data_IF_832916674011
#
_entry.id   IF_832916674011
#
_cell.length_a   1.000
_cell.length_b   1.000
_cell.length_c   1.000
_cell.angle_alpha   90.00
_cell.angle_beta   90.00
_cell.angle_gamma   90.00
#
_symmetry.space_group_name_H-M   'P 1'
#
loop_
_entity.id
_entity.type
_entity.pdbx_description
1 polymer ?
#
# COMPACT_ATOMS: atom_id res chain seq x y z
N UNK A 1 -21.17 24.78 1.25
CA UNK A 1 -21.58 23.72 0.89
C UNK A 1 -20.60 23.13 1.82
N UNK A 2 -20.82 21.74 2.48
CA UNK A 2 -20.00 20.92 2.96
C UNK A 2 -18.64 20.28 2.32
N UNK A 3 -17.89 20.43 3.09
CA UNK A 3 -16.23 20.20 2.29
C UNK A 3 -16.40 18.88 1.95
N UNK A 4 -15.95 17.97 0.81
CA UNK A 4 -15.94 16.75 1.02
C UNK A 4 -14.95 15.93 1.83
N UNK A 5 -15.37 14.36 2.36
CA UNK A 5 -14.68 14.20 3.34
C UNK A 5 -13.90 13.24 3.07
N UNK A 6 -12.41 13.36 2.73
CA UNK A 6 -11.74 12.31 3.00
C UNK A 6 -11.26 11.66 4.11
N UNK A 7 -11.57 10.12 4.41
CA UNK A 7 -11.51 9.27 5.06
C UNK A 7 -9.96 8.84 4.87
N UNK A 8 -8.84 9.02 5.94
CA UNK A 8 -7.63 8.48 5.80
C UNK A 8 -7.65 7.41 7.19
N UNK A 9 -7.17 6.29 6.79
CA UNK A 9 -6.84 5.26 7.71
C UNK A 9 -5.61 4.62 7.72
N UNK A 10 -4.81 4.59 8.64
CA UNK A 10 -3.49 4.53 8.75
C UNK A 10 -2.82 4.15 9.97
N UNK A 11 -1.59 3.17 10.06
CA UNK A 11 -1.85 2.78 11.94
C UNK A 11 -0.40 3.56 11.83
N UNK A 12 0.19 4.18 11.17
CA UNK A 12 1.61 4.71 11.39
C UNK A 12 1.17 6.18 11.61
N UNK A 13 1.63 6.53 12.65
CA UNK A 13 1.68 8.18 13.12
C UNK A 13 2.45 9.77 12.28
N UNK A 14 3.44 8.98 11.12
CA UNK A 14 4.39 9.30 10.66
C UNK A 14 3.41 9.62 9.11
N UNK A 15 2.27 8.60 8.73
CA UNK A 15 1.69 8.99 7.75
C UNK A 15 0.94 9.76 7.95
N UNK A 16 0.39 9.87 9.08
CA UNK A 16 -1.24 11.23 9.84
C UNK A 16 -0.30 12.21 9.79
N UNK A 17 1.15 12.78 9.63
CA UNK A 17 2.04 13.51 9.95
C UNK A 17 1.77 13.95 8.66
N UNK A 18 2.45 13.34 7.92
CA UNK A 18 2.38 13.88 6.43
C UNK A 18 1.03 14.07 6.13
N UNK A 19 0.09 13.70 5.72
CA UNK A 19 -1.55 13.70 5.56
C UNK A 19 -1.78 15.25 6.01
N UNK A 20 -1.70 15.24 7.41
CA UNK A 20 -1.86 16.88 8.06
C UNK A 20 -1.19 18.04 7.40
N UNK A 21 0.37 18.12 7.15
CA UNK A 21 1.36 18.46 6.85
C UNK A 21 1.89 19.14 5.58
N UNK A 22 1.77 18.05 4.33
CA UNK A 22 2.03 18.00 3.46
C UNK A 22 0.82 17.92 2.59
N UNK A 23 0.04 16.80 2.65
CA UNK A 23 -1.06 16.45 1.52
C UNK A 23 -2.16 17.72 1.67
N UNK A 24 -2.89 17.65 3.33
CA UNK A 24 -4.14 18.11 3.56
C UNK A 24 -3.84 20.06 3.17
N UNK A 25 -2.81 20.82 3.36
CA UNK A 25 -2.55 21.54 2.80
C UNK A 25 -2.94 22.12 1.11
N UNK A 26 -2.72 21.20 0.72
CA UNK A 26 -2.84 21.03 -1.22
C UNK A 26 -4.19 21.31 -1.36
N UNK A 27 -5.26 20.78 -0.37
CA UNK A 27 -6.84 21.21 -0.77
C UNK A 27 -7.34 21.29 0.23
N UNK A 28 -7.31 22.93 0.35
CA UNK A 28 -7.60 23.28 1.20
C UNK A 28 -9.78 23.57 1.21
N UNK A 29 -10.09 22.99 0.16
CA UNK A 29 -11.59 22.65 -0.32
C UNK A 29 -11.95 21.20 0.36
N UNK A 30 -11.24 20.32 0.60
CA UNK A 30 -10.88 18.96 1.53
C UNK A 30 -11.17 19.06 2.88
N UNK A 31 -12.10 17.85 3.75
CA UNK A 31 -11.41 17.38 4.70
C UNK A 31 -10.83 16.26 4.86
N UNK A 32 -9.90 16.16 5.81
CA UNK A 32 -9.72 14.58 5.62
C UNK A 32 -9.79 14.58 7.31
N UNK A 33 -10.34 13.70 7.54
CA UNK A 33 -10.50 13.17 8.66
C UNK A 33 -9.22 11.48 8.51
N UNK A 34 -8.88 11.58 9.77
CA UNK A 34 -7.97 10.68 10.10
C UNK A 34 -8.03 9.82 11.03
N UNK A 35 -7.73 8.62 10.87
CA UNK A 35 -7.64 7.69 12.27
C UNK A 35 -6.61 6.06 11.90
N UNK A 36 -6.57 5.56 12.92
CA UNK A 36 -5.71 4.74 12.91
C UNK A 36 -6.40 3.42 13.06
N UNK A 37 -7.64 3.22 13.36
CA UNK A 37 -8.47 1.92 12.45
C UNK A 37 -9.90 2.64 12.22
N UNK A 38 -10.67 1.69 12.13
CA UNK A 38 -11.93 1.97 10.92
C UNK A 38 -13.03 2.23 12.40
N UNK A 39 -12.90 1.38 13.57
CA UNK A 39 -13.85 1.72 14.91
C UNK A 39 -13.85 3.61 14.88
N UNK A 40 -12.26 4.13 15.27
CA UNK A 40 -11.95 5.25 15.12
C UNK A 40 -12.63 6.25 13.99
N UNK A 41 -12.36 5.66 12.95
CA UNK A 41 -12.90 6.45 11.89
C UNK A 41 -14.36 6.48 11.58
N UNK A 42 -15.32 5.43 12.43
CA UNK A 42 -16.46 5.73 12.36
C UNK A 42 -16.62 6.53 13.28
N UNK A 43 -16.48 6.65 14.64
CA UNK A 43 -16.46 7.12 15.78
C UNK A 43 -16.25 8.78 15.30
N UNK A 44 -15.18 9.19 14.65
CA UNK A 44 -14.68 10.08 14.22
C UNK A 44 -15.39 11.25 12.81
N UNK A 45 -16.20 10.51 12.33
CA UNK A 45 -16.87 10.44 10.95
C UNK A 45 -18.39 10.61 11.69
N UNK A 46 -18.78 10.12 12.78
CA UNK A 46 -20.23 10.36 13.22
C UNK A 46 -21.10 9.74 12.14
N UNK A 47 -22.06 10.56 12.15
CA UNK A 47 -23.41 10.70 11.19
C UNK A 47 -23.14 10.99 9.27
N UNK A 48 -22.19 11.35 9.53
CA UNK A 48 -21.55 11.83 8.20
C UNK A 48 -20.83 10.92 7.45
N UNK A 49 -21.36 10.50 6.35
CA UNK A 49 -20.70 10.06 5.11
C UNK A 49 -19.68 10.93 4.38
N UNK A 50 -18.39 10.07 4.28
CA UNK A 50 -17.27 10.38 3.65
C UNK A 50 -17.81 10.51 2.35
N UNK A 51 -17.13 11.29 1.46
CA UNK A 51 -16.78 11.09 -0.16
C UNK A 51 -15.57 9.68 -0.73
N UNK A 52 -15.24 9.74 0.26
CA UNK A 52 -13.90 8.04 -0.34
C UNK A 52 -12.92 8.06 0.82
N UNK A 53 -12.69 6.57 1.34
CA UNK A 53 -12.02 6.00 1.77
C UNK A 53 -10.64 6.04 1.27
N UNK A 54 -9.22 6.46 1.76
CA UNK A 54 -8.12 6.08 1.63
C UNK A 54 -7.53 5.49 2.77
N UNK A 55 -6.96 4.16 2.12
CA UNK A 55 -6.65 3.19 3.51
C UNK A 55 -5.43 2.83 3.09
N UNK A 56 -4.37 2.86 4.32
CA UNK A 56 -3.12 1.79 4.07
C UNK A 56 -3.49 0.45 3.67
N UNK A 57 -2.39 -0.56 2.91
CA UNK A 57 -2.79 -1.64 2.79
C UNK A 57 -2.37 -2.26 3.74
N UNK A 58 -0.86 -2.05 3.85
CA UNK A 58 -0.14 -2.94 5.14
C UNK A 58 -0.32 -2.17 6.52
N UNK A 59 -0.72 -3.19 7.30
CA UNK A 59 -0.26 -2.42 8.87
C UNK A 59 -0.36 -3.74 10.28
N UNK A 60 -0.28 -3.66 11.43
CA UNK A 60 0.03 -4.40 12.39
C UNK A 60 -1.14 -5.80 12.43
N UNK A 61 -1.06 -7.01 12.50
CA UNK A 61 -1.49 -8.10 12.54
C UNK A 61 -1.56 -8.51 13.80
N UNK A 62 -2.38 -8.20 14.80
CA UNK A 62 -2.94 -8.62 15.83
C UNK A 62 -2.21 -10.34 16.51
N UNK A 63 -2.89 -11.56 15.19
CA UNK A 63 -2.55 -11.83 15.28
C UNK A 63 -1.23 -13.08 15.26
N UNK A 64 -0.29 -12.15 15.54
CA UNK A 64 1.34 -12.58 15.47
C UNK A 64 1.39 -12.19 16.61
N UNK A 65 1.62 -13.35 17.71
CA UNK A 65 1.95 -13.81 18.98
C UNK A 65 3.69 -12.94 19.65
N UNK A 66 4.68 -12.98 18.56
CA UNK A 66 5.91 -12.63 19.21
C UNK A 66 6.93 -12.11 17.79
N UNK A 67 6.38 -10.60 17.61
CA UNK A 67 6.64 -9.44 16.14
C UNK A 67 8.27 -9.49 17.15
N UNK A 68 9.22 -9.34 16.05
CA UNK A 68 10.26 -9.33 16.29
C UNK A 68 11.05 -8.94 14.79
N UNK A 69 12.47 -8.53 14.71
CA UNK A 69 13.49 -7.94 14.07
C UNK A 69 13.75 -9.39 13.58
N UNK A 70 13.95 -9.44 12.39
CA UNK A 70 14.91 -11.06 12.07
C UNK A 70 16.33 -10.37 12.54
N UNK A 71 17.06 -11.80 12.86
CA UNK A 71 18.69 -11.80 13.09
C UNK A 71 19.18 -11.58 11.85
N UNK A 72 20.46 -11.13 11.57
CA UNK A 72 20.63 -10.85 10.07
C UNK A 72 21.28 -11.68 9.84
N UNK A 73 21.67 -13.04 10.43
CA UNK A 73 22.37 -14.35 9.95
C UNK A 73 21.00 -15.10 9.64
N UNK A 74 19.99 -15.44 10.22
CA UNK A 74 18.66 -15.89 9.60
C UNK A 74 18.03 -15.05 7.94
N UNK A 75 18.30 -13.88 7.84
CA UNK A 75 18.28 -13.44 6.22
C UNK A 75 19.63 -13.42 5.29
N UNK A 76 20.95 -13.39 6.19
CA UNK A 76 21.95 -14.24 5.17
C UNK A 76 21.74 -15.37 4.48
N UNK A 77 21.10 -16.22 5.66
CA UNK A 77 21.13 -17.72 5.66
C UNK A 77 19.68 -17.89 4.23
N UNK A 78 18.88 -17.19 4.30
CA UNK A 78 17.52 -17.24 3.44
C UNK A 78 18.43 -16.68 2.09
N UNK A 79 19.16 -15.78 1.38
CA UNK A 79 19.78 -15.33 0.76
C UNK A 79 20.66 -15.94 0.27
N UNK A 80 21.47 -16.95 0.57
CA UNK A 80 22.46 -18.05 -0.02
C UNK A 80 21.47 -18.96 -0.44
N UNK A 81 20.54 -19.34 -0.88
CA UNK A 81 19.87 -20.11 -1.44
C UNK A 81 18.76 -19.33 -3.11
N UNK A 82 19.33 -18.16 -2.97
CA UNK A 82 18.63 -17.22 -4.22
C UNK A 82 19.50 -17.44 -5.35
N UNK A 83 18.88 -17.38 -6.66
CA UNK A 83 19.65 -17.52 -7.49
C UNK A 83 20.00 -16.33 -7.87
N UNK A 84 21.78 -16.83 -8.24
CA UNK A 84 22.40 -16.05 -8.51
C UNK A 84 22.79 -15.11 -10.06
N UNK A 85 23.36 -14.22 -10.25
CA UNK A 85 23.78 -13.71 -11.69
C UNK A 85 24.33 -15.20 -12.32
N UNK A 86 25.12 -15.90 -12.35
CA UNK A 86 25.88 -16.82 -12.69
C UNK A 86 24.51 -17.89 -13.27
N UNK A 87 23.78 -18.25 -12.37
CA UNK A 87 21.96 -19.48 -12.72
C UNK A 87 21.48 -18.43 -14.12
N UNK A 88 21.47 -16.94 -14.20
CA UNK A 88 20.53 -16.22 -15.40
C UNK A 88 21.46 -16.69 -16.38
N UNK A 89 23.00 -16.44 -16.56
CA UNK A 89 23.74 -16.18 -18.10
C UNK A 89 24.30 -17.97 -17.93
N UNK A 90 23.67 -19.26 -17.22
CA UNK A 90 24.54 -19.96 -16.98
C UNK A 90 24.01 -21.01 -18.60
N UNK A 91 24.33 -21.42 -19.19
CA UNK A 91 24.39 -22.31 -20.44
C UNK A 91 22.84 -21.57 -21.49
N UNK A 92 22.78 -20.41 -21.37
CA UNK A 92 21.84 -19.38 -21.89
C UNK A 92 22.58 -19.20 -23.89
N UNK A 93 23.55 -18.98 -24.06
CA UNK A 93 23.98 -19.28 -25.08
C UNK A 93 23.81 -20.41 -26.26
N UNK A 94 23.39 -21.14 -25.00
CA UNK A 94 23.41 -22.91 -26.14
C UNK A 94 21.83 -22.82 -26.29
N UNK A 95 20.85 -21.85 -25.71
CA UNK A 95 19.32 -22.67 -25.38
C UNK A 95 18.60 -22.14 -26.85
N UNK A 96 18.09 -23.51 -27.09
CA UNK A 96 17.31 -23.61 -28.55
C UNK A 96 16.54 -23.12 -28.51
N UNK A 97 15.35 -22.16 -27.34
CA UNK A 97 13.89 -21.46 -27.61
C UNK A 97 14.66 -19.71 -27.86
N UNK A 98 13.19 -19.21 -27.20
CA UNK A 98 13.09 -17.93 -26.93
C UNK A 98 14.30 -17.44 -26.32
N UNK A 99 15.36 -17.15 -26.41
CA UNK A 99 16.29 -16.52 -25.22
C UNK A 99 16.10 -15.27 -24.65
N UNK A 100 15.02 -14.46 -24.91
CA UNK A 100 15.11 -13.48 -24.70
C UNK A 100 14.14 -13.48 -23.23
N UNK A 101 13.09 -14.47 -23.43
CA UNK A 101 12.01 -14.66 -22.47
C UNK A 101 12.57 -15.74 -21.74
N UNK A 102 13.54 -16.43 -21.83
CA UNK A 102 14.19 -17.39 -21.13
C UNK A 102 15.05 -16.85 -19.96
N UNK A 103 15.77 -15.72 -20.49
CA UNK A 103 16.55 -14.99 -19.64
C UNK A 103 15.58 -13.80 -18.45
N UNK A 104 14.17 -13.77 -19.26
CA UNK A 104 13.67 -12.42 -18.48
C UNK A 104 13.33 -13.35 -17.06
N UNK A 105 12.84 -14.80 -17.09
CA UNK A 105 12.34 -15.98 -16.51
C UNK A 105 13.36 -15.87 -15.74
N UNK A 106 14.41 -15.89 -15.60
CA UNK A 106 15.61 -16.60 -15.17
C UNK A 106 16.05 -15.09 -14.00
N UNK A 107 16.33 -14.11 -14.86
CA UNK A 107 16.26 -12.91 -13.92
C UNK A 107 15.52 -12.65 -12.88
N UNK A 108 14.01 -12.66 -13.46
CA UNK A 108 12.72 -12.35 -12.29
C UNK A 108 12.99 -13.57 -11.06
N UNK A 109 13.58 -14.59 -11.72
CA UNK A 109 13.69 -15.53 -10.13
C UNK A 109 14.17 -15.03 -9.14
N UNK A 110 15.26 -14.14 -9.24
CA UNK A 110 15.96 -13.35 -8.29
C UNK A 110 15.54 -12.05 -7.69
N UNK A 111 14.63 -11.68 -8.40
CA UNK A 111 13.68 -10.88 -7.92
C UNK A 111 12.62 -11.05 -7.07
N UNK A 112 12.06 -12.87 -7.59
CA UNK A 112 11.24 -13.27 -6.80
C UNK A 112 11.86 -13.59 -5.43
N UNK A 113 12.94 -13.73 -5.23
CA UNK A 113 13.78 -14.67 -4.17
C UNK A 113 13.11 -13.23 -2.86
N UNK A 114 13.67 -12.19 -3.42
CA UNK A 114 13.34 -10.67 -2.48
C UNK A 114 12.17 -10.60 -2.17
N UNK A 115 11.41 -10.57 -2.83
CA UNK A 115 10.22 -10.44 -2.99
C UNK A 115 9.35 -11.10 -1.46
N UNK A 116 9.66 -12.89 -1.90
CA UNK A 116 9.73 -13.30 -0.77
C UNK A 116 9.93 -13.16 0.83
N UNK A 117 11.49 -12.75 0.44
CA UNK A 117 12.48 -12.41 1.48
C UNK A 117 11.49 -11.26 2.48
N UNK A 118 11.50 -10.20 1.53
CA UNK A 118 10.77 -8.70 2.32
C UNK A 118 9.27 -9.55 3.06
N UNK A 119 8.62 -10.20 1.94
CA UNK A 119 7.11 -10.58 2.82
C UNK A 119 7.15 -11.21 3.83
N UNK A 120 7.83 -12.29 3.79
CA UNK A 120 8.55 -12.79 5.58
C UNK A 120 9.17 -12.71 6.30
N UNK A 121 9.85 -10.91 6.05
CA UNK A 121 10.57 -10.09 7.05
C UNK A 121 8.99 -9.19 7.86
N UNK A 122 8.43 -8.74 6.68
CA UNK A 122 7.19 -7.80 7.16
C UNK A 122 6.45 -9.18 7.97
N UNK A 123 5.81 -10.02 7.72
CA UNK A 123 4.94 -11.46 8.74
C UNK A 123 5.72 -11.55 9.87
N UNK A 124 6.71 -11.38 9.85
CA UNK A 124 7.80 -11.79 10.84
C UNK A 124 7.95 -10.39 12.16
N UNK A 125 7.41 -9.53 11.51
CA UNK A 125 7.48 -8.12 12.62
C UNK A 125 6.17 -7.84 12.74
N UNK A 126 5.19 -8.95 12.14
CA UNK A 126 3.54 -8.75 12.08
C UNK A 126 3.60 -7.67 11.53
N UNK A 127 3.96 -7.32 10.32
CA UNK A 127 3.04 -6.69 9.29
C UNK A 127 2.75 -6.97 8.35
N UNK A 128 1.40 -7.03 7.58
CA UNK A 128 1.07 -7.59 6.46
C UNK A 128 -0.16 -6.80 5.68
N UNK A 129 -0.88 -7.28 5.17
CA UNK A 129 -2.10 -6.85 4.33
C UNK A 129 -3.71 -7.33 4.75
N UNK A 130 -3.65 -8.34 5.95
CA UNK A 130 -4.71 -8.30 6.37
C UNK A 130 -5.49 -7.17 7.35
N UNK A 131 -4.69 -6.48 7.84
CA UNK A 131 -4.95 -4.93 8.53
C UNK A 131 -5.72 -4.17 7.53
N UNK A 132 -4.91 -3.75 5.57
CA UNK A 132 -5.94 -3.22 5.02
C UNK A 132 -7.46 -3.94 4.34
N UNK A 133 -6.81 -5.27 4.29
CA UNK A 133 -8.27 -5.95 3.77
C UNK A 133 -9.34 -6.21 4.63
N UNK A 134 -9.09 -5.76 5.87
CA UNK A 134 -9.97 -6.09 7.00
C UNK A 134 -10.53 -4.63 6.81
N UNK A 135 -9.48 -3.09 6.80
CA UNK A 135 -10.53 -1.90 6.96
C UNK A 135 -11.40 -2.02 5.64
N UNK A 136 -10.45 -2.62 4.49
CA UNK A 136 -11.78 -2.23 3.26
C UNK A 136 -13.08 -3.07 3.42
N UNK A 137 -13.09 -4.19 4.14
CA UNK A 137 -14.21 -5.18 4.40
C UNK A 137 -15.25 -4.65 5.04
N UNK A 138 -14.68 -4.04 6.18
CA UNK A 138 -15.36 -2.51 6.99
C UNK A 138 -16.13 -2.00 6.21
N UNK A 139 -15.37 -1.09 5.80
CA UNK A 139 -15.80 0.14 4.74
C UNK A 139 -16.91 -0.83 3.79
N UNK A 140 -16.96 -1.81 3.58
CA UNK A 140 -18.12 -2.46 2.13
C UNK A 140 -18.94 -2.62 3.25
N UNK A 141 -19.50 -2.52 4.70
CA UNK A 141 -20.26 -3.73 5.33
C UNK A 141 -21.06 -2.36 5.71
N UNK A 142 -20.41 -1.02 5.84
CA UNK A 142 -20.91 -0.27 7.09
C UNK A 142 -21.30 1.07 5.99
N UNK A 143 -20.29 1.51 4.92
CA UNK A 143 -20.57 2.35 4.35
C UNK A 143 -20.10 2.03 2.71
N UNK A 144 -21.62 0.99 1.84
CA UNK A 144 -21.77 0.67 1.09
C UNK A 144 -22.09 1.95 -0.29
N UNK A 145 -21.47 1.58 -1.45
CA UNK A 145 -20.97 2.15 -2.22
C UNK A 145 -20.36 3.72 -2.60
N UNK A 146 -19.50 3.86 -1.11
CA UNK A 146 -18.47 4.80 -0.86
C UNK A 146 -17.15 4.16 -1.36
N UNK A 147 -16.77 5.03 -2.34
CA UNK A 147 -15.35 4.84 -2.90
C UNK A 147 -14.51 4.58 -1.90
N UNK A 148 -13.65 3.26 -1.68
CA UNK A 148 -12.26 2.42 -0.96
C UNK A 148 -11.17 2.09 -1.78
N UNK A 149 -10.15 3.37 -1.87
CA UNK A 149 -8.89 2.80 -2.42
C UNK A 149 -7.68 2.67 -1.40
N UNK A 150 -6.68 2.09 -1.68
CA UNK A 150 -5.25 1.28 -1.08
C UNK A 150 -4.66 2.59 -1.45
N UNK A 151 -3.22 3.22 -0.35
CA UNK A 151 -2.12 3.88 -0.71
C UNK A 151 -1.28 3.69 0.37
N UNK A 152 -0.10 2.91 -0.29
CA UNK A 152 0.50 2.16 0.49
C UNK A 152 2.05 2.61 -0.08
N UNK A 153 2.89 2.46 0.80
CA UNK A 153 4.75 2.36 0.01
C UNK A 153 4.71 0.52 -0.33
N UNK A 154 4.72 -0.36 0.69
CA UNK A 154 4.68 -1.76 0.29
C UNK A 154 3.85 -1.78 -0.36
N UNK A 155 4.15 -2.31 -2.21
CA UNK A 155 3.30 -2.63 -3.31
C UNK A 155 3.89 -3.96 -3.84
N UNK A 156 3.81 -4.99 -3.86
CA UNK A 156 3.43 -6.30 -4.24
C UNK A 156 2.66 -6.66 -5.24
N UNK A 157 2.64 -7.44 -6.60
CA UNK A 157 1.96 -7.33 -7.10
C UNK A 157 1.15 -8.39 -6.98
N UNK A 158 1.05 -9.43 -6.03
CA UNK A 158 0.18 -10.14 -5.33
C UNK A 158 -0.86 -9.41 -4.57
N UNK A 159 -0.23 -7.85 -4.21
CA UNK A 159 -1.43 -7.14 -3.26
C UNK A 159 -2.52 -6.74 -3.82
N UNK A 160 -1.77 -6.18 -5.05
CA UNK A 160 -3.11 -5.50 -6.36
C UNK A 160 -3.86 -6.77 -6.57
N UNK A 161 -3.46 -7.97 -6.54
CA UNK A 161 -4.30 -9.00 -7.11
C UNK A 161 -5.36 -8.96 -5.91
N UNK A 162 -4.62 -9.31 -4.69
CA UNK A 162 -5.81 -9.49 -3.42
C UNK A 162 -6.99 -8.14 -3.27
N UNK A 163 -5.93 -7.55 -3.09
CA UNK A 163 -6.86 -5.85 -2.91
C UNK A 163 -8.21 -5.69 -4.31
N UNK A 164 -7.80 -6.14 -5.36
CA UNK A 164 -8.37 -5.72 -6.32
C UNK A 164 -10.14 -6.76 -6.43
N UNK A 165 -9.21 -8.35 -6.18
CA UNK A 165 -10.17 -8.99 -5.99
C UNK A 165 -11.32 -8.67 -4.48
N UNK A 166 -10.85 -8.18 -3.43
CA UNK A 166 -11.91 -7.73 -2.45
C UNK A 166 -12.22 -6.53 -2.73
N UNK A 167 -12.32 -6.12 -3.75
CA UNK A 167 -13.24 -5.07 -4.50
C UNK A 167 -12.74 -3.63 -3.63
N UNK A 168 -11.67 -3.05 -4.27
CA UNK A 168 -10.85 -2.19 -3.55
C UNK A 168 -11.60 -0.98 -5.18
N UNK A 169 -11.99 0.04 -5.36
CA UNK A 169 -11.54 1.06 -6.05
C UNK A 169 -10.24 1.65 -6.92
N UNK A 170 -9.35 1.64 -6.47
CA UNK A 170 -8.00 1.81 -6.69
C UNK A 170 -6.82 1.95 -5.84
N UNK A 171 -5.52 2.01 -6.35
CA UNK A 171 -4.42 1.71 -5.89
C UNK A 171 -3.26 2.94 -6.11
N UNK A 172 -2.73 3.67 -5.31
CA UNK A 172 -1.85 4.52 -4.99
C UNK A 172 -1.00 4.28 -4.14
N UNK A 173 0.72 4.76 -4.96
CA UNK A 173 1.69 4.29 -4.16
C UNK A 173 2.28 5.84 -3.17
N UNK A 174 2.63 5.16 -1.91
CA UNK A 174 3.08 6.46 -1.24
C UNK A 174 4.83 6.75 -2.24
N UNK A 175 4.99 7.91 -2.35
CA UNK A 175 6.35 9.15 -2.64
C UNK A 175 7.24 8.25 -1.15
N UNK A 176 8.49 7.77 -1.60
CA UNK A 176 9.71 6.94 -0.57
C UNK A 176 10.79 7.78 -1.09
N UNK A 177 11.27 8.59 0.39
CA UNK A 177 12.30 8.99 -0.21
C UNK A 177 13.82 8.37 0.65
N UNK A 178 14.77 8.40 0.87
CA UNK A 178 16.16 8.18 1.04
C UNK A 178 16.10 8.44 2.60
N UNK A 179 15.37 9.13 3.11
CA UNK A 179 15.09 9.59 4.47
C UNK A 179 13.45 10.27 4.81
N UNK A 180 13.12 11.11 5.70
CA UNK A 180 12.10 11.76 6.22
C UNK A 180 11.68 12.85 5.85
N UNK A 181 12.90 13.82 5.66
CA UNK A 181 12.96 14.81 5.13
C UNK A 181 12.49 14.70 3.59
N UNK A 182 13.62 13.82 2.71
CA UNK A 182 12.68 13.47 1.12
C UNK A 182 11.77 12.97 1.44
N UNK A 183 10.99 12.04 2.43
CA UNK A 183 9.72 11.65 1.89
C UNK A 183 8.74 12.88 2.30
N UNK A 184 9.01 13.41 2.81
CA UNK A 184 8.31 14.70 3.24
C UNK A 184 8.00 15.68 2.12
N UNK A 185 9.27 15.88 1.38
CA UNK A 185 9.84 16.80 0.07
C UNK A 185 8.63 16.14 -1.10
N UNK A 186 9.02 14.64 -1.33
CA UNK A 186 8.26 14.38 -2.53
C UNK A 186 6.55 13.71 -1.83
N UNK A 187 6.24 13.70 -0.82
CA UNK A 187 4.86 13.76 -0.66
C UNK A 187 4.19 15.30 -0.92
N UNK A 188 4.71 16.30 -0.23
CA UNK A 188 4.52 17.53 -0.88
C UNK A 188 4.11 17.61 -2.03
N UNK A 189 5.03 17.18 -3.18
CA UNK A 189 5.25 17.19 -4.45
C UNK A 189 4.03 16.45 -5.70
N UNK A 190 4.24 15.51 -4.85
CA UNK A 190 2.69 14.56 -5.25
C UNK A 190 1.67 14.84 -4.79
N UNK A 191 1.59 15.33 -4.30
CA UNK A 191 0.20 15.88 -3.45
C UNK A 191 -0.96 16.36 -4.09
N UNK A 192 -0.82 17.32 -4.97
CA UNK A 192 -1.83 17.96 -6.30
C UNK A 192 -2.53 16.79 -6.98
N UNK A 193 -1.51 15.84 -7.74
CA UNK A 193 -1.49 14.55 -8.50
C UNK A 193 -2.50 13.54 -7.41
N UNK A 194 -2.37 13.77 -6.38
CA UNK A 194 -3.02 12.55 -5.33
C UNK A 194 -4.53 13.14 -5.44
N UNK A 195 -4.20 14.48 -4.92
CA UNK A 195 -5.63 15.23 -4.81
C UNK A 195 -6.65 15.00 -6.29
N UNK A 196 -6.07 15.15 -7.18
CA UNK A 196 -7.05 15.13 -8.60
C UNK A 196 -7.51 14.19 -8.99
N UNK A 197 -6.23 13.04 -8.73
CA UNK A 197 -6.98 11.60 -8.90
C UNK A 197 -8.09 11.20 -7.67
N UNK A 198 -7.94 11.43 -6.58
CA UNK A 198 -9.25 11.42 -5.42
C UNK A 198 -10.39 11.89 -5.69
N UNK A 199 -10.48 13.34 -6.49
CA UNK A 199 -11.39 13.79 -6.78
C UNK A 199 -12.39 13.04 -8.59
N UNK A 200 -11.51 12.65 -9.30
CA UNK A 200 -12.44 11.73 -10.22
C UNK A 200 -12.91 10.61 -9.72
N UNK A 201 -12.64 10.20 -8.81
CA UNK A 201 -12.68 8.84 -8.53
C UNK A 201 -14.27 8.71 -7.72
N UNK A 202 -14.37 10.03 -6.84
CA UNK A 202 -15.32 10.81 -5.84
C UNK A 202 -16.61 10.95 -7.34
N UNK A 203 -15.85 11.53 -8.23
CA UNK A 203 -17.00 12.22 -9.23
C UNK A 203 -17.57 11.00 -10.17
N UNK A 204 -16.73 9.91 -10.61
CA UNK A 204 -17.07 9.07 -11.27
C UNK A 204 -18.39 8.10 -10.85
N UNK A 205 -17.99 7.80 -9.15
CA UNK A 205 -19.53 7.17 -8.64
C UNK A 205 -20.90 8.18 -8.45
N UNK A 206 -20.57 9.39 -8.72
CA UNK A 206 -21.42 10.64 -8.33
C UNK A 206 -22.26 9.97 -9.57
N UNK A 207 -21.80 9.58 -11.04
CA UNK A 207 -22.14 9.93 -11.84
C UNK A 207 -22.69 8.36 -12.42
N UNK A 208 -22.43 7.41 -11.87
CA UNK A 208 -23.08 6.02 -12.01
C UNK A 208 -23.98 5.65 -10.97
N UNK A 209 -24.11 6.25 -9.94
CA UNK A 209 -24.72 5.93 -8.76
C UNK A 209 -26.38 6.54 -9.26
#
# INVERSE_FOLDING_TARGET
MMKPIICFIDDSKFEHDLVQNEIALSAPELEFVQAYTFEEAKEKLGTKAPALFLLDLWGKDEDVRDPHISPEEDLKMKITNFPSLDDVYKGLDDFKGDVANEYLKRLFTIVDGWRTLFEGVCDRIGQNRKYGLWNLRQVRENYPGIPAVFYTRKSLINDAVAMFKAGADGLFIKPTGSNDAETRRLTREYAPQLIEELKKINDSKINHS
#
